data_IF_577888285995
#
_entry.id   IF_577888285995
#
_cell.length_a   1.000
_cell.length_b   1.000
_cell.length_c   1.000
_cell.angle_alpha   90.00
_cell.angle_beta   90.00
_cell.angle_gamma   90.00
#
_symmetry.space_group_name_H-M   'P 1'
#
loop_
_entity.id
_entity.type
_entity.pdbx_description
1 polymer ?
#
# COMPACT_ATOMS: atom_id res chain seq x y z
N UNK A 1 -4.29 19.60 -65.83
CA UNK A 1 -5.04 20.13 -64.28
C UNK A 1 -4.76 18.73 -62.69
N UNK A 2 -4.54 17.40 -63.89
CA UNK A 2 -4.61 16.64 -62.98
C UNK A 2 -3.48 16.26 -61.69
N UNK A 3 -2.27 16.87 -61.48
CA UNK A 3 -1.37 16.35 -60.83
C UNK A 3 -1.17 16.76 -59.26
N UNK A 4 -2.40 18.22 -59.40
CA UNK A 4 -2.50 19.12 -58.11
C UNK A 4 -3.52 18.41 -57.43
N UNK A 5 -4.77 18.12 -57.83
CA UNK A 5 -5.30 17.19 -57.02
C UNK A 5 -5.19 15.83 -57.13
N UNK A 6 -4.28 15.48 -57.55
CA UNK A 6 -4.00 13.89 -56.96
C UNK A 6 -3.04 14.44 -55.48
N UNK A 7 -2.02 14.89 -56.11
CA UNK A 7 -1.26 15.90 -54.60
C UNK A 7 -1.84 16.21 -53.47
N UNK A 8 -3.06 16.84 -53.53
CA UNK A 8 -3.77 17.30 -52.40
C UNK A 8 -4.34 15.99 -52.02
N UNK A 9 -4.90 15.06 -52.38
CA UNK A 9 -5.33 13.68 -52.15
C UNK A 9 -4.65 12.82 -51.16
N UNK A 10 -3.22 12.59 -51.75
CA UNK A 10 -2.46 12.07 -51.15
C UNK A 10 -1.72 12.56 -49.76
N UNK A 11 -1.48 13.81 -49.94
CA UNK A 11 -1.48 14.65 -48.24
C UNK A 11 -2.25 14.47 -48.06
N UNK A 12 -3.76 14.55 -47.66
CA UNK A 12 -4.25 14.29 -47.09
C UNK A 12 -4.65 12.74 -46.57
N UNK A 13 -4.40 12.02 -47.64
CA UNK A 13 -4.76 10.53 -46.88
C UNK A 13 -3.44 10.45 -46.11
N UNK A 14 -1.93 10.78 -46.61
CA UNK A 14 -0.66 11.13 -45.18
C UNK A 14 -1.32 11.42 -44.17
N UNK A 15 -1.86 12.55 -43.63
CA UNK A 15 -2.37 13.26 -42.70
C UNK A 15 -3.40 12.41 -41.99
N UNK A 16 -4.27 11.61 -42.75
CA UNK A 16 -5.13 10.78 -42.25
C UNK A 16 -5.04 9.57 -41.22
N UNK A 17 -3.57 9.15 -42.47
CA UNK A 17 -2.67 7.96 -42.16
C UNK A 17 -1.93 8.11 -40.57
N UNK A 18 -1.33 9.30 -40.44
CA UNK A 18 -0.67 9.76 -39.41
C UNK A 18 -1.34 9.93 -38.54
N UNK A 19 -2.23 10.81 -38.41
CA UNK A 19 -3.59 10.98 -37.42
C UNK A 19 -4.12 9.33 -36.52
N UNK A 20 -4.33 8.45 -37.45
CA UNK A 20 -5.06 7.06 -36.93
C UNK A 20 -3.60 5.99 -36.60
N UNK A 21 -2.29 6.25 -36.87
CA UNK A 21 -1.24 5.98 -36.26
C UNK A 21 -0.63 6.38 -34.66
N UNK A 22 -1.37 7.73 -34.75
CA UNK A 22 -1.03 8.51 -33.51
C UNK A 22 -2.09 7.84 -32.47
N UNK A 23 -3.36 8.25 -32.91
CA UNK A 23 -4.16 7.22 -32.34
C UNK A 23 -4.22 5.78 -31.58
N UNK A 24 -3.52 5.09 -33.00
CA UNK A 24 -3.59 3.53 -31.74
C UNK A 24 -2.42 3.71 -30.72
N UNK A 25 -1.42 4.73 -31.36
CA UNK A 25 0.02 5.05 -30.27
C UNK A 25 -0.55 5.32 -28.80
N UNK A 26 -1.60 5.72 -28.85
CA UNK A 26 -2.34 6.82 -27.29
C UNK A 26 -3.14 5.77 -26.43
N UNK A 27 -4.00 4.78 -27.78
CA UNK A 27 -4.81 3.90 -26.75
C UNK A 27 -4.17 2.80 -26.74
N UNK A 28 -2.65 2.24 -27.34
CA UNK A 28 -1.91 1.39 -26.78
C UNK A 28 -1.24 1.48 -25.36
N UNK A 29 -0.96 2.70 -25.13
CA UNK A 29 -0.49 3.63 -23.64
C UNK A 29 -1.79 3.63 -22.53
N UNK A 30 -3.17 3.98 -23.07
CA UNK A 30 -3.52 3.67 -21.85
C UNK A 30 -4.20 2.21 -21.77
N UNK A 31 -4.13 1.71 -22.82
CA UNK A 31 -4.30 -0.40 -22.35
C UNK A 31 -3.36 -0.50 -21.40
N UNK A 32 -2.15 -0.31 -21.54
CA UNK A 32 -1.28 -0.53 -20.55
C UNK A 32 -0.98 -0.04 -19.56
N UNK A 33 -1.57 1.53 -19.52
CA UNK A 33 -1.31 1.98 -18.05
C UNK A 33 -3.09 1.32 -17.26
N UNK A 34 -4.08 0.91 -17.65
CA UNK A 34 -5.01 -0.12 -17.59
C UNK A 34 -4.45 -1.37 -16.72
N UNK A 35 -3.86 -1.88 -17.37
CA UNK A 35 -3.40 -3.45 -17.39
C UNK A 35 -2.39 -3.60 -16.13
N UNK A 36 -1.48 -2.67 -16.38
CA UNK A 36 -0.91 -2.39 -14.68
C UNK A 36 -1.76 -2.17 -13.25
N UNK A 37 -2.57 -1.11 -13.49
CA UNK A 37 -3.24 -0.85 -12.49
C UNK A 37 -4.15 -1.60 -12.30
N UNK A 38 -5.18 -3.16 -13.08
CA UNK A 38 -5.64 -4.14 -13.00
C UNK A 38 -4.43 -4.68 -11.92
N UNK A 39 -3.29 -5.28 -12.59
CA UNK A 39 -2.02 -5.92 -11.80
C UNK A 39 -1.94 -5.07 -10.30
N UNK A 40 -1.79 -4.39 -10.21
CA UNK A 40 -1.70 -3.86 -8.66
C UNK A 40 -2.82 -3.84 -8.19
N UNK A 41 -4.26 -3.66 -8.33
CA UNK A 41 -4.83 -3.93 -7.22
C UNK A 41 -5.16 -5.13 -6.95
N UNK A 42 -5.31 -6.47 -8.17
CA UNK A 42 -4.80 -8.07 -8.09
C UNK A 42 -4.28 -8.29 -7.19
N UNK A 43 -2.53 -7.70 -6.98
CA UNK A 43 -1.82 -8.01 -5.89
C UNK A 43 -2.34 -7.46 -4.84
N UNK A 44 -2.56 -6.19 -4.62
CA UNK A 44 -3.58 -5.49 -2.97
C UNK A 44 -4.42 -6.42 -2.54
N UNK A 45 -5.52 -7.24 -3.87
CA UNK A 45 -6.44 -8.39 -3.04
C UNK A 45 -5.79 -9.67 -2.66
N UNK A 46 -4.83 -9.55 -3.40
CA UNK A 46 -4.03 -11.08 -2.65
C UNK A 46 -2.84 -11.01 -1.24
N UNK A 47 -2.33 -10.05 -1.40
CA UNK A 47 -1.93 -9.40 0.16
C UNK A 47 -2.54 -9.35 1.21
N UNK A 48 -4.33 -8.88 1.18
CA UNK A 48 -5.29 -9.03 1.80
C UNK A 48 -5.51 -10.55 1.94
N UNK A 49 -5.49 -10.96 1.24
CA UNK A 49 -5.87 -12.67 1.43
C UNK A 49 -4.80 -13.20 2.35
N UNK A 50 -3.55 -13.14 2.00
CA UNK A 50 -2.37 -13.86 2.90
C UNK A 50 -2.43 -12.99 4.64
N UNK A 51 -2.79 -11.95 4.46
CA UNK A 51 -3.13 -11.30 6.15
C UNK A 51 -3.71 -11.69 6.74
N UNK A 52 -5.07 -12.03 5.81
CA UNK A 52 -6.44 -12.64 7.00
C UNK A 52 -5.71 -14.08 7.00
N UNK A 53 -5.41 -14.71 5.84
CA UNK A 53 -5.10 -16.22 6.37
C UNK A 53 -4.23 -16.24 7.66
N UNK A 54 -2.81 -15.14 7.59
CA UNK A 54 -2.04 -15.26 9.30
C UNK A 54 -2.90 -15.36 10.31
N UNK A 55 -4.44 -14.65 10.73
CA UNK A 55 -5.04 -14.90 11.78
C UNK A 55 -5.23 -16.22 12.30
N UNK A 56 -5.52 -17.27 11.10
CA UNK A 56 -5.46 -18.91 11.74
C UNK A 56 -4.73 -19.44 11.56
N UNK A 57 -3.39 -18.78 11.63
CA UNK A 57 -1.87 -19.47 12.53
C UNK A 57 -1.91 -20.37 13.32
N UNK A 58 -1.40 -21.37 13.65
CA UNK A 58 -1.05 -22.41 15.26
C UNK A 58 -0.01 -21.19 15.78
N UNK A 59 0.28 -21.19 16.97
CA UNK A 59 0.91 -20.63 17.98
C UNK A 59 2.66 -20.34 17.40
N UNK A 60 3.10 -21.36 17.27
CA UNK A 60 4.47 -21.91 16.62
C UNK A 60 4.59 -21.15 15.55
N UNK A 61 3.93 -21.31 14.62
CA UNK A 61 3.50 -20.39 13.05
C UNK A 61 3.89 -19.05 13.12
N UNK A 62 2.85 -18.50 14.37
CA UNK A 62 2.92 -16.87 14.92
C UNK A 62 4.18 -16.40 15.89
N UNK A 63 4.27 -17.41 16.20
CA UNK A 63 6.34 -16.74 17.10
C UNK A 63 6.98 -17.12 15.92
N UNK A 64 7.25 -17.49 14.48
CA UNK A 64 7.95 -17.25 13.68
C UNK A 64 8.20 -16.18 12.62
N UNK A 65 6.29 -15.98 12.48
CA UNK A 65 5.98 -14.60 12.18
C UNK A 65 6.61 -13.72 13.09
N UNK A 66 6.28 -13.30 13.72
CA UNK A 66 6.74 -12.07 15.07
C UNK A 66 7.96 -12.28 14.78
N UNK A 67 8.94 -13.27 15.46
CA UNK A 67 10.60 -13.14 15.35
C UNK A 67 11.07 -12.37 14.07
N UNK A 68 10.47 -12.68 12.74
CA UNK A 68 10.88 -11.88 11.76
C UNK A 68 10.37 -10.26 11.19
N UNK A 69 10.00 -10.22 12.61
CA UNK A 69 8.82 -8.47 12.42
C UNK A 69 9.71 -7.75 13.51
N UNK A 70 9.89 -8.39 14.70
CA UNK A 70 10.25 -7.85 15.71
C UNK A 70 11.64 -7.71 15.89
N UNK A 71 12.38 -6.80 16.16
CA UNK A 71 14.22 -7.02 16.58
C UNK A 71 14.43 -6.95 17.51
N UNK A 72 13.77 -6.34 18.49
CA UNK A 72 13.65 -6.57 20.12
C UNK A 72 12.49 -6.12 21.31
N UNK A 73 12.48 -6.50 21.77
CA UNK A 73 11.42 -6.41 23.24
C UNK A 73 12.33 -6.50 24.31
N UNK A 74 12.23 -4.76 24.60
CA UNK A 74 12.63 -4.20 25.86
C UNK A 74 11.62 -4.33 27.31
N UNK A 75 11.79 -4.66 28.35
CA UNK A 75 10.81 -4.97 29.66
C UNK A 75 11.59 -3.97 30.72
N UNK A 76 10.64 -2.33 31.15
CA UNK A 76 11.11 -2.11 32.23
C UNK A 76 10.33 -2.24 33.02
N UNK A 77 11.30 -2.30 34.43
CA UNK A 77 10.20 -2.22 35.55
C UNK A 77 10.35 -0.99 35.98
N UNK A 78 8.97 -0.19 36.36
CA UNK A 78 9.34 1.09 37.09
C UNK A 78 8.76 0.55 38.78
N UNK A 79 9.84 0.79 39.65
CA UNK A 79 9.44 0.68 40.95
C UNK A 79 8.73 2.01 41.72
N UNK A 80 8.37 2.71 41.68
CA UNK A 80 7.39 4.09 42.00
C UNK A 80 6.18 3.41 41.82
N UNK A 81 5.77 3.59 40.43
CA UNK A 81 4.50 3.45 40.04
C UNK A 81 4.17 1.84 40.16
N UNK A 82 5.23 0.78 40.45
CA UNK A 82 4.85 -1.11 40.78
C UNK A 82 4.17 -1.24 38.84
N UNK A 83 4.50 -0.21 37.94
CA UNK A 83 4.13 -1.14 36.73
C UNK A 83 5.69 -1.40 35.66
N UNK A 84 5.09 -2.18 34.48
CA UNK A 84 5.99 -2.78 33.87
C UNK A 84 5.61 -1.86 32.23
N UNK A 85 6.61 -1.23 31.55
CA UNK A 85 7.05 -0.58 30.42
C UNK A 85 7.34 -2.07 29.46
N UNK A 86 6.66 -1.38 28.59
CA UNK A 86 6.92 -2.58 27.57
C UNK A 86 6.98 -2.17 26.20
N UNK A 87 8.42 -2.27 25.69
CA UNK A 87 8.92 -1.00 24.59
C UNK A 87 9.25 -2.40 23.01
N UNK A 88 7.90 -2.51 22.28
CA UNK A 88 8.47 -2.92 21.27
C UNK A 88 9.11 -2.87 20.02
N UNK A 89 10.49 -3.44 19.53
CA UNK A 89 11.02 -2.56 18.14
C UNK A 89 10.65 -3.36 17.38
N UNK A 90 10.42 -2.86 15.96
CA UNK A 90 10.29 -3.46 14.60
C UNK A 90 11.43 -3.21 14.01
N UNK A 91 11.46 -4.36 12.58
CA UNK A 91 12.59 -3.91 11.66
C UNK A 91 11.72 -2.76 10.91
N UNK A 92 10.77 -2.59 10.80
CA UNK A 92 10.31 -1.39 9.79
C UNK A 92 9.30 -0.29 10.59
N UNK A 93 9.29 0.42 9.72
CA UNK A 93 8.40 1.54 10.51
C UNK A 93 6.97 1.31 10.49
N UNK A 94 6.39 0.50 10.64
CA UNK A 94 5.06 -0.45 10.38
C UNK A 94 4.04 0.06 11.44
N UNK A 95 4.25 0.80 12.85
CA UNK A 95 3.30 0.96 13.39
C UNK A 95 2.25 2.17 13.73
N UNK A 96 1.53 2.25 13.23
CA UNK A 96 0.26 3.25 12.65
C UNK A 96 0.89 3.95 11.39
N UNK A 97 1.48 3.11 10.69
CA UNK A 97 1.69 3.63 9.36
C UNK A 97 0.14 3.38 8.28
N UNK A 98 0.27 4.30 7.40
CA UNK A 98 -1.31 4.10 6.88
C UNK A 98 -1.44 5.24 5.64
N UNK A 99 -2.40 5.72 5.32
CA UNK A 99 -3.01 6.74 4.31
C UNK A 99 -4.32 7.28 4.85
N UNK A 100 -4.23 8.81 4.58
CA UNK A 100 -5.37 9.29 5.17
C UNK A 100 -5.59 10.29 4.04
N UNK A 101 -7.24 9.93 4.00
CA UNK A 101 -7.71 10.14 2.28
C UNK A 101 -8.26 11.83 2.52
N UNK A 102 -7.90 12.82 1.87
CA UNK A 102 -8.42 14.43 2.12
C UNK A 102 -9.54 14.69 1.82
N UNK A 103 -10.63 13.88 1.34
CA UNK A 103 -11.68 13.47 1.64
C UNK A 103 -12.22 12.34 1.57
N UNK A 104 -13.09 11.55 2.91
CA UNK A 104 -13.49 10.17 2.58
C UNK A 104 -14.16 10.15 1.26
N UNK A 105 -15.28 11.04 0.96
CA UNK A 105 -16.16 10.74 0.01
C UNK A 105 -15.66 11.23 -1.33
N UNK A 106 -14.43 11.95 -1.71
CA UNK A 106 -14.17 12.35 -2.58
C UNK A 106 -12.38 11.88 -2.96
N UNK A 107 -12.11 10.29 -3.22
CA UNK A 107 -10.92 9.57 -2.81
C UNK A 107 -10.33 10.58 -3.90
N UNK A 108 -10.77 11.32 -5.10
CA UNK A 108 -9.77 11.55 -6.48
C UNK A 108 -9.47 12.79 -5.99
N UNK A 109 -9.44 13.61 -4.88
CA UNK A 109 -8.87 15.36 -4.01
C UNK A 109 -7.41 13.76 -3.57
N UNK A 110 -6.72 12.79 -3.71
CA UNK A 110 -5.59 12.54 -3.16
C UNK A 110 -6.09 11.94 -1.79
N UNK A 111 -4.46 11.30 -1.13
CA UNK A 111 -4.37 11.02 0.06
C UNK A 111 -2.91 11.32 0.47
N UNK A 112 -2.97 12.11 1.66
CA UNK A 112 -1.51 11.49 2.35
C UNK A 112 -1.24 10.22 3.04
N UNK A 113 0.02 10.12 2.76
CA UNK A 113 0.80 9.31 3.08
C UNK A 113 1.25 9.35 4.81
N UNK A 114 1.33 8.59 5.72
CA UNK A 114 1.45 8.30 7.48
C UNK A 114 2.59 7.64 7.45
N UNK A 115 3.84 8.14 7.74
CA UNK A 115 4.85 7.07 7.97
C UNK A 115 4.75 6.71 9.41
N UNK A 116 4.75 5.49 9.50
CA UNK A 116 5.00 4.73 11.10
C UNK A 116 5.71 4.88 11.75
N UNK A 117 5.63 4.34 12.95
CA UNK A 117 6.87 4.40 13.67
C UNK A 117 7.26 2.79 14.17
N UNK A 118 8.72 2.60 14.41
CA UNK A 118 9.49 1.50 14.47
C UNK A 118 9.11 1.13 16.04
N UNK A 119 8.67 1.77 16.85
CA UNK A 119 8.46 1.35 18.02
C UNK A 119 6.98 1.50 18.51
N UNK A 120 6.56 0.89 19.51
CA UNK A 120 5.32 0.73 20.04
C UNK A 120 5.19 0.69 21.16
N UNK A 121 5.06 1.31 22.77
CA UNK A 121 5.44 1.35 24.32
C UNK A 121 3.94 1.01 24.32
N UNK A 122 3.75 0.03 25.44
CA UNK A 122 2.69 -0.36 26.42
C UNK A 122 3.24 0.03 27.61
N UNK A 123 1.74 0.44 28.62
CA UNK A 123 2.12 0.30 29.85
C UNK A 123 0.84 -0.51 30.42
N UNK A 124 1.78 -1.89 31.59
CA UNK A 124 1.14 -2.92 31.84
C UNK A 124 0.71 -2.54 33.17
N UNK A 125 0.02 -1.93 33.84
CA UNK A 125 -0.02 -2.20 35.12
C UNK A 125 -0.50 -3.45 36.24
N UNK A 126 -0.06 -3.50 37.26
CA UNK A 126 -0.44 -5.24 37.89
C UNK A 126 -1.65 -4.88 38.32
N UNK A 127 -2.25 -6.56 37.48
CA UNK A 127 -3.50 -6.76 38.11
C UNK A 127 -3.24 -7.58 39.78
N UNK A 128 -4.25 -6.52 40.49
CA UNK A 128 -4.38 -6.63 41.56
C UNK A 128 -5.55 -8.04 41.94
N UNK A 129 -5.04 -9.07 42.02
CA UNK A 129 -5.92 -10.61 42.13
C UNK A 129 -6.04 -10.66 43.86
N UNK A 130 -6.30 -9.38 44.49
CA UNK A 130 -6.95 -9.27 45.83
C UNK A 130 -8.26 -9.64 46.24
N UNK A 131 -9.15 -9.09 45.38
CA UNK A 131 -10.63 -9.38 45.33
C UNK A 131 -11.27 -10.48 44.70
N UNK A 132 -10.96 -11.74 45.13
CA UNK A 132 -11.87 -13.45 44.85
C UNK A 132 -12.01 -13.87 45.86
#
# INVERSE_FOLDING_TARGET
>A
MDDKAYKTAVARMNDEADRLKNEITNLRLKLRGEAEKKQWVDWVKHFGQEVDSKKALTDEQRKLYLTGLIEKIEVKFNPTSRDHELDIHFHHPIVGDGIKWKDPKKKTLGYKVLNGSKTSSLRIEKRDNREK
#
